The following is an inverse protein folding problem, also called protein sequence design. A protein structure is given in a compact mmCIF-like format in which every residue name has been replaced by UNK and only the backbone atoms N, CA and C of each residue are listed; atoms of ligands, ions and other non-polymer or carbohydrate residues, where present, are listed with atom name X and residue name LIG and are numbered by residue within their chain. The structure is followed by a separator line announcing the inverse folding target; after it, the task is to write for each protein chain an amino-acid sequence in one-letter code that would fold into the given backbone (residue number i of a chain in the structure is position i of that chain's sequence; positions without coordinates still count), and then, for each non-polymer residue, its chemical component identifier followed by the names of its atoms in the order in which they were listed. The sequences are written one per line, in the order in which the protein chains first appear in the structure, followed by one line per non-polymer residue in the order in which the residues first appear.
data_IF_382243217238
#
_entry.id   IF_382243217238
#
_cell.length_a   1.000
_cell.length_b   1.000
_cell.length_c   1.000
_cell.angle_alpha   90.00
_cell.angle_beta   90.00
_cell.angle_gamma   90.00
#
_symmetry.space_group_name_H-M   'P 1'
#
loop_
_entity.id
_entity.type
_entity.pdbx_description
1 polymer ?
#
# COMPACT_ATOMS: atom_id res chain seq x y z
N UNK A 1 -22.24 19.41 -6.38
CA UNK A 1 -21.33 18.09 -6.36
C UNK A 1 -20.02 17.93 -6.50
N UNK A 2 -19.34 18.10 -5.06
CA UNK A 2 -17.93 18.04 -5.22
C UNK A 2 -17.35 17.64 -3.25
N UNK A 3 -18.66 17.11 -2.79
CA UNK A 3 -17.87 16.47 -1.17
C UNK A 3 -17.56 15.08 -1.78
N UNK A 4 -18.05 14.07 -2.66
CA UNK A 4 -17.95 12.96 -2.40
C UNK A 4 -15.83 12.62 -3.31
N UNK A 5 -15.77 13.41 -4.39
CA UNK A 5 -14.27 13.30 -4.70
C UNK A 5 -13.04 13.15 -4.01
N UNK A 6 -12.87 13.82 -2.75
CA UNK A 6 -12.16 13.97 -1.71
C UNK A 6 -11.95 12.79 -0.69
N UNK A 7 -13.06 12.08 -0.77
CA UNK A 7 -13.08 10.69 0.18
C UNK A 7 -11.85 10.06 -0.15
N UNK A 8 -11.65 9.95 -1.37
CA UNK A 8 -10.94 8.52 -2.48
C UNK A 8 -9.42 9.26 -2.62
N UNK A 9 -8.75 10.37 -2.05
CA UNK A 9 -7.67 10.60 -2.42
C UNK A 9 -7.03 10.56 -1.05
N UNK A 10 -5.38 10.18 -1.15
CA UNK A 10 -4.84 10.10 0.02
C UNK A 10 -4.29 11.79 0.01
N UNK A 11 -3.93 11.80 1.42
CA UNK A 11 -3.14 12.98 1.80
C UNK A 11 -1.36 13.44 0.97
N UNK A 12 -1.45 14.29 0.91
CA UNK A 12 0.01 14.86 0.61
C UNK A 12 1.10 14.45 1.32
N UNK A 13 0.61 14.29 1.97
CA UNK A 13 1.71 13.93 3.82
C UNK A 13 2.21 12.33 3.06
N UNK A 14 1.26 11.42 2.72
CA UNK A 14 1.73 10.15 2.05
C UNK A 14 2.79 10.36 0.82
N UNK A 15 4.22 9.97 1.21
CA UNK A 15 5.04 9.51 0.03
C UNK A 15 4.68 8.66 -0.98
N UNK A 16 5.31 9.35 -2.17
CA UNK A 16 4.68 8.12 -3.02
C UNK A 16 5.92 6.84 -2.86
N UNK A 17 5.58 5.57 -2.85
CA UNK A 17 6.57 4.56 -2.54
C UNK A 17 7.92 5.03 -3.90
N UNK A 18 9.30 5.03 -3.36
CA UNK A 18 10.13 4.64 -4.27
C UNK A 18 10.94 3.79 -4.86
N UNK A 19 10.47 3.41 -5.75
CA UNK A 19 10.91 1.90 -6.79
C UNK A 19 12.08 0.98 -6.34
N UNK A 20 13.03 1.47 -5.67
CA UNK A 20 14.35 1.22 -5.18
C UNK A 20 13.49 0.71 -3.88
N UNK A 21 12.85 1.02 -3.14
CA UNK A 21 12.38 0.59 -1.89
C UNK A 21 13.11 1.82 -0.20
N UNK A 22 13.75 2.66 -1.03
CA UNK A 22 14.69 3.48 0.28
C UNK A 22 13.54 3.87 1.01
N UNK A 23 12.14 3.99 0.92
CA UNK A 23 11.18 4.73 1.62
C UNK A 23 10.29 4.03 2.12
N UNK A 24 10.54 2.85 2.14
CA UNK A 24 9.31 1.49 2.22
C UNK A 24 8.77 1.99 3.48
N UNK A 25 9.62 2.01 4.89
CA UNK A 25 9.25 1.87 6.43
C UNK A 25 8.99 3.41 6.20
N UNK A 26 9.18 4.57 5.85
CA UNK A 26 7.91 5.82 6.20
C UNK A 26 6.90 5.39 5.14
N UNK A 27 6.93 5.35 3.99
CA UNK A 27 5.85 4.91 3.11
C UNK A 27 4.76 3.94 3.82
N UNK A 28 5.17 2.77 4.06
CA UNK A 28 4.19 1.63 4.80
C UNK A 28 3.16 2.47 6.07
N UNK A 29 4.45 3.02 7.00
CA UNK A 29 3.34 3.11 8.24
C UNK A 29 2.37 4.56 7.56
N UNK A 30 3.08 5.17 7.01
CA UNK A 30 2.19 6.68 6.53
C UNK A 30 1.08 6.07 5.98
N UNK A 31 1.22 5.55 4.97
CA UNK A 31 0.02 5.21 4.13
C UNK A 31 -1.35 3.77 4.60
N UNK A 32 -0.55 3.20 5.52
CA UNK A 32 -2.10 2.67 7.02
C UNK A 32 -2.47 3.36 7.63
N UNK A 33 -1.66 4.76 8.46
CA UNK A 33 -2.09 5.53 8.89
C UNK A 33 -3.49 6.01 8.06
N UNK A 34 -3.22 6.56 6.69
CA UNK A 34 -3.84 7.38 6.06
C UNK A 34 -5.06 6.63 5.53
N UNK A 35 -5.00 5.09 5.09
CA UNK A 35 -5.91 4.35 5.14
C UNK A 35 -6.60 4.03 6.45
N UNK A 36 -6.27 3.78 7.14
CA UNK A 36 -7.22 3.53 8.35
C UNK A 36 -7.85 4.56 9.24
N UNK A 37 -7.36 6.15 8.78
CA UNK A 37 -8.27 7.29 9.26
C UNK A 37 -9.54 7.06 8.02
N UNK A 38 -9.31 6.37 7.33
CA UNK A 38 -10.62 6.54 5.86
C UNK A 38 -11.57 5.36 6.16
N UNK A 39 -11.48 4.23 7.47
CA UNK A 39 -11.64 3.10 7.40
C UNK A 39 -11.70 1.82 6.22
N UNK A 40 -10.06 1.61 5.66
CA UNK A 40 -10.58 0.84 4.54
C UNK A 40 -9.45 -0.05 5.28
N UNK A 41 -8.80 -0.05 6.26
CA UNK A 41 -7.87 -0.77 6.66
C UNK A 41 -8.28 -2.36 6.61
N UNK A 42 -9.57 -2.72 7.28
CA UNK A 42 -9.69 -3.70 7.09
C UNK A 42 -9.64 -4.71 5.75
N UNK A 43 -10.09 -4.11 4.79
CA UNK A 43 -9.97 -4.69 3.73
C UNK A 43 -8.38 -5.15 2.85
N UNK A 44 -7.31 -4.60 3.70
CA UNK A 44 -5.93 -4.55 3.29
C UNK A 44 -5.48 -5.78 4.31
N UNK A 45 -5.41 -5.75 5.79
CA UNK A 45 -5.44 -7.20 6.49
C UNK A 45 -5.92 -8.27 6.57
N UNK A 46 -7.33 -8.01 5.84
CA UNK A 46 -8.17 -9.38 5.85
C UNK A 46 -9.33 -8.84 6.89
N UNK A 47 -9.19 -8.14 8.13
CA UNK A 47 -10.20 -8.28 8.80
C UNK A 47 -11.62 -7.92 8.53
N UNK A 48 -11.54 -7.67 7.54
CA UNK A 48 -13.48 -7.39 6.54
C UNK A 48 -13.16 -7.77 5.49
N UNK A 49 -13.51 -9.56 5.04
CA UNK A 49 -13.94 -10.25 4.33
C UNK A 49 -14.90 -10.26 3.93
N UNK A 50 -15.29 -10.35 2.47
CA UNK A 50 -16.05 -10.35 1.63
C UNK A 50 -17.92 -10.87 2.21
N UNK A 51 -18.68 -10.57 2.44
CA UNK A 51 -19.68 -10.76 3.01
C UNK A 51 -20.35 -12.27 2.11
N UNK A 52 -20.73 -13.11 2.61
CA UNK A 52 -21.14 -14.48 1.77
C UNK A 52 -22.32 -14.66 2.29
N UNK A 53 -23.28 -14.96 0.87
CA UNK A 53 -25.02 -15.20 1.16
C UNK A 53 -25.00 -16.29 1.53
N UNK A 54 -25.89 -16.89 2.47
CA UNK A 54 -26.24 -17.87 3.08
C UNK A 54 -26.70 -18.99 2.08
N UNK A 55 -27.52 -18.23 0.83
CA UNK A 55 -27.77 -19.02 -0.37
C UNK A 55 -27.00 -18.73 -1.60
N UNK A 56 -26.17 -19.69 -1.91
CA UNK A 56 -25.27 -19.03 -2.93
C UNK A 56 -25.87 -18.56 -4.63
N UNK A 57 -27.04 -19.16 -4.19
CA UNK A 57 -27.88 -18.53 -5.76
C UNK A 57 -29.30 -17.91 -5.86
N UNK A 58 -29.07 -17.27 -4.28
CA UNK A 58 -30.54 -16.45 -3.82
C UNK A 58 -30.14 -15.51 -2.86
N UNK A 59 -29.14 -14.54 -3.31
CA UNK A 59 -29.03 -13.61 -1.95
C UNK A 59 -29.98 -12.83 -1.46
N UNK A 60 -30.40 -12.84 -0.64
CA UNK A 60 -31.58 -11.81 0.17
C UNK A 60 -31.35 -10.24 -0.28
N UNK A 61 -32.13 -9.52 -0.41
CA UNK A 61 -31.75 -8.00 -0.74
C UNK A 61 -31.16 -7.25 -0.26
N UNK A 62 -31.11 -7.87 1.23
CA UNK A 62 -29.79 -7.42 2.53
C UNK A 62 -28.43 -7.92 1.99
N UNK A 63 -28.51 -9.17 2.19
CA UNK A 63 -27.23 -9.86 1.56
C UNK A 63 -26.26 -9.16 0.17
N UNK A 64 -27.64 -8.82 -0.51
CA UNK A 64 -27.04 -8.11 -2.11
C UNK A 64 -26.34 -6.43 -1.66
N UNK A 65 -27.13 -6.17 -1.01
CA UNK A 65 -26.57 -4.52 -0.43
C UNK A 65 -25.26 -4.71 0.32
N UNK A 66 -25.18 -6.04 1.11
CA UNK A 66 -23.48 -5.67 1.75
C UNK A 66 -22.50 -6.07 0.74
N UNK A 67 -22.84 -6.76 0.45
CA UNK A 67 -21.65 -7.29 -1.24
C UNK A 67 -21.68 -6.39 -2.12
N UNK A 68 -22.70 -5.43 -2.57
CA UNK A 68 -22.15 -4.15 -3.21
C UNK A 68 -21.54 -3.22 -2.25
N UNK A 69 -21.87 -3.10 -1.23
CA UNK A 69 -21.20 -1.99 -0.47
C UNK A 69 -19.63 -2.34 -0.22
N UNK A 70 -19.70 -4.01 0.18
CA UNK A 70 -18.31 -4.26 0.52
C UNK A 70 -17.36 -4.21 -0.91
N UNK A 71 -17.91 -4.17 -2.11
CA UNK A 71 -17.52 -4.51 -4.14
C UNK A 71 -16.76 -3.15 -3.76
N UNK A 72 -17.75 -1.79 -3.29
CA UNK A 72 -17.44 -0.58 -3.58
C UNK A 72 -16.16 -0.21 -2.97
N UNK A 73 -16.14 -0.42 -1.65
CA UNK A 73 -15.13 -0.21 -0.51
C UNK A 73 -13.74 -0.81 -1.02
N UNK A 74 -14.10 -1.72 -1.32
CA UNK A 74 -12.71 -2.92 -2.23
C UNK A 74 -12.38 -2.61 -2.97
N UNK A 75 -12.91 -1.41 -4.38
CA UNK A 75 -12.22 -0.87 -5.48
C UNK A 75 -12.19 0.90 -5.22
N UNK A 76 -12.22 1.32 -3.89
CA UNK A 76 -11.64 2.47 -3.45
C UNK A 76 -10.30 1.99 -2.41
N UNK A 77 -10.80 0.78 -1.79
CA UNK A 77 -8.66 0.82 -1.52
C UNK A 77 -7.93 0.15 -2.58
N UNK A 78 -8.00 -0.40 -3.49
CA UNK A 78 -7.38 -0.71 -4.60
C UNK A 78 -6.58 0.97 -5.43
N UNK A 79 -8.03 1.30 -5.71
CA UNK A 79 -8.17 2.99 -5.78
C UNK A 79 -6.60 3.72 -5.25
N UNK A 80 -6.80 3.94 -3.33
CA UNK A 80 -6.03 4.19 -2.74
C UNK A 80 -4.33 3.84 -3.14
N UNK A 81 -4.68 2.84 -2.77
CA UNK A 81 -3.31 1.54 -3.33
C UNK A 81 -2.48 2.28 -4.45
N UNK A 82 -3.32 2.20 -5.31
CA UNK A 82 -2.63 2.54 -6.80
C UNK A 82 -1.89 4.00 -7.18
N UNK A 83 -2.86 5.16 -6.35
CA UNK A 83 -2.27 6.27 -6.46
C UNK A 83 -0.77 6.81 -5.74
N UNK A 84 -0.19 5.87 -5.29
CA UNK A 84 1.37 5.85 -4.64
C UNK A 84 2.12 4.75 -4.92
N UNK A 85 1.88 4.20 -5.83
CA UNK A 85 2.95 3.16 -6.39
C UNK A 85 3.24 3.50 -7.44
N UNK A 86 4.27 3.11 -7.61
CA UNK A 86 5.23 3.15 -9.43
C UNK A 86 4.43 2.57 -10.04
N UNK A 87 4.42 2.50 -11.48
CA UNK A 87 4.00 1.74 -12.18
C UNK A 87 4.53 0.38 -12.58
N UNK A 88 5.40 0.21 -12.57
CA UNK A 88 6.40 -0.96 -12.68
C UNK A 88 5.73 -2.27 -11.35
N UNK A 89 5.71 -1.33 -10.40
CA UNK A 89 4.67 -2.60 -8.97
C UNK A 89 3.44 -2.38 -9.51
N UNK A 90 2.77 -1.80 -9.99
CA UNK A 90 0.95 -1.70 -10.65
C UNK A 90 0.89 -2.62 -11.47
N UNK A 91 2.14 -2.88 -12.55
CA UNK A 91 2.43 -3.94 -13.59
C UNK A 91 2.04 -4.97 -12.70
N UNK A 92 3.03 -5.25 -11.96
CA UNK A 92 2.76 -6.65 -10.92
C UNK A 92 1.72 -7.54 -10.11
N UNK A 93 0.84 -6.24 -9.77
CA UNK A 93 0.15 -6.78 -8.66
C UNK A 93 -1.75 -6.84 -9.31
N UNK A 94 -1.75 -6.11 -10.45
CA UNK A 94 -2.62 -6.05 -11.62
C UNK A 94 -3.34 -7.09 -11.38
N UNK A 95 -2.85 -8.99 -11.62
CA UNK A 95 -3.48 -9.88 -11.60
C UNK A 95 -4.24 -10.45 -10.23
N UNK A 96 -3.47 -9.93 -9.37
CA UNK A 96 -4.25 -10.29 -7.77
C UNK A 96 -5.39 -9.53 -7.60
N UNK A 97 -6.93 -10.69 -7.14
CA UNK A 97 -7.94 -10.16 -6.91
C UNK A 97 -9.05 -9.46 -6.12
N UNK A 98 -7.78 -9.44 -4.82
CA UNK A 98 -8.47 -8.68 -3.53
C UNK A 98 -7.13 -7.60 -3.40
N UNK A 99 -7.61 -6.26 -2.71
CA UNK A 99 -6.31 -5.24 -1.97
C UNK A 99 -5.49 -5.66 -1.23
N UNK A 100 -6.20 -6.36 -0.63
CA UNK A 100 -4.68 -7.77 0.20
C UNK A 100 -4.05 -8.43 -0.08
N UNK A 101 -4.49 -8.75 -1.28
CA UNK A 101 -3.38 -10.13 -2.29
C UNK A 101 -2.34 -8.94 -2.80
N UNK A 102 -3.34 -7.61 -3.05
CA UNK A 102 -1.71 -6.74 -3.99
C UNK A 102 -1.23 -5.72 -2.68
N UNK A 103 -1.61 -5.88 -1.47
CA UNK A 103 -0.82 -5.00 -0.57
C UNK A 103 0.63 -6.14 0.08
N UNK A 104 0.32 -7.80 0.18
CA UNK A 104 1.03 -8.18 0.37
C UNK A 104 1.67 -8.54 -0.63
N UNK A 105 1.59 -8.21 -1.79
CA UNK A 105 2.96 -8.68 -2.46
C UNK A 105 3.91 -7.46 -2.63
N UNK A 106 3.04 -5.93 -2.63
CA UNK A 106 3.96 -5.05 -2.05
C UNK A 106 4.47 -5.12 -1.15
N UNK A 107 4.29 -5.44 0.39
CA UNK A 107 5.08 -5.75 1.51
C UNK A 107 6.32 -6.32 1.50
N UNK A 108 6.08 -7.75 0.16
CA UNK A 108 6.51 -8.60 0.52
C UNK A 108 7.93 -8.63 -0.68
N UNK A 109 7.93 -7.40 -1.37
CA UNK A 109 8.74 -6.72 -2.60
C UNK A 109 9.81 -5.64 -1.39
N UNK A 110 8.88 -5.03 -1.10
CA UNK A 110 9.56 -3.83 -0.58
C UNK A 110 9.97 -3.55 1.10
N UNK A 111 9.83 -4.98 1.59
CA UNK A 111 10.27 -5.27 2.51
C UNK A 111 12.07 -5.87 2.40
N UNK A 112 11.69 -6.72 1.03
CA UNK A 112 13.36 -7.24 0.50
C UNK A 112 14.31 -6.15 0.32
N UNK A 113 13.72 -5.24 -0.84
CA UNK A 113 14.29 -3.84 -1.39
C UNK A 113 14.48 -3.08 -0.51
N UNK A 114 13.79 -3.01 0.84
CA UNK A 114 14.12 -1.77 1.50
C UNK A 114 15.32 -2.28 3.13
N UNK A 115 15.57 -3.59 2.78
CA UNK A 115 16.50 -3.80 3.60
C UNK A 115 17.61 -4.30 2.80
N UNK A 116 17.92 -4.18 1.54
CA UNK A 116 18.84 -4.01 0.73
C UNK A 116 19.44 -2.74 0.94
N UNK A 117 18.34 -1.74 0.56
CA UNK A 117 18.64 -0.16 -0.04
C UNK A 117 19.62 0.14 1.51
N UNK A 118 18.57 -0.31 3.09
CA UNK A 118 19.89 0.20 4.28
C UNK A 118 20.53 -0.39 4.25
N UNK A 119 21.48 -1.22 3.81
CA UNK A 119 22.61 -2.40 3.63
C UNK A 119 23.62 -1.24 2.85
N UNK A 120 22.90 -1.12 1.49
CA UNK A 120 23.85 -0.60 0.65
C UNK A 120 23.70 1.40 1.09
N UNK A 121 23.49 1.34 1.63
CA UNK A 121 23.72 2.86 2.09
C UNK A 121 24.80 3.06 4.05
N UNK A 122 24.39 1.75 4.39
CA UNK A 122 25.42 1.34 5.53
C UNK A 122 26.79 0.83 4.82
N UNK A 123 26.78 0.65 3.87
CA UNK A 123 28.28 0.15 3.25
C UNK A 123 28.65 1.34 2.45
N UNK A 124 28.34 2.51 1.51
CA UNK A 124 28.32 3.19 1.20
C UNK A 124 29.17 4.28 2.26
N UNK A 125 28.04 4.33 3.35
CA UNK A 125 29.30 5.09 4.69
C UNK A 125 30.18 4.36 5.01
N UNK A 126 30.15 3.61 5.39
CA UNK A 126 31.90 2.71 5.86
C UNK A 126 32.51 3.04 4.87
N UNK A 127 32.35 2.84 3.67
CA UNK A 127 33.48 2.58 2.52
C UNK A 127 33.61 4.19 1.96
N UNK A 128 33.25 5.56 2.91
CA UNK A 128 33.13 6.83 2.68
C UNK A 128 34.32 7.16 3.68
N UNK A 129 34.50 6.15 4.51
CA UNK A 129 35.52 6.83 5.45
C UNK A 129 37.35 7.50 4.89
N UNK A 130 37.51 8.20 5.98
CA UNK A 130 38.40 9.05 4.92
C UNK A 130 39.62 8.30 4.05
N UNK A 131 40.40 9.22 3.20
CA UNK A 131 41.68 8.60 2.72
C UNK A 131 42.72 8.69 3.83
N UNK A 132 43.55 7.67 4.00
CA UNK A 132 44.81 8.40 5.30
C UNK A 132 45.42 9.80 4.54
N UNK A 133 45.12 10.40 3.97
CA UNK A 133 45.95 11.75 3.68
C UNK A 133 44.50 12.77 3.50
N UNK A 134 43.87 12.50 4.13
CA UNK A 134 42.36 13.45 4.64
C UNK A 134 43.05 14.73 5.36
N UNK A 135 44.12 16.13 4.96
CA UNK A 135 44.32 16.98 5.91
C UNK A 135 43.02 17.74 6.89
N UNK A 136 42.76 17.82 7.98
CA UNK A 136 41.67 18.51 8.92
C UNK A 136 42.49 19.37 9.26
N UNK A 137 42.13 20.40 8.35
CA UNK A 137 42.57 22.04 8.68
C UNK A 137 41.47 22.57 9.52
#
# INVERSE_FOLDING_TARGET
MTATALADQLSSSVPRLDSSGKNWAIFSIRFQDAVEAKGFWGHFDGTEPCPQSAMKDKPTPDESAAINRWTREEMSAKSLLSQKLPDSTLLRIRGKKSVKERWDEVVTEFTEKGTYAQTELRSKFLDSRCSDKGNVR
#
